data_IF_024235885279
#
_entry.id   IF_024235885279
#
_cell.length_a   1.000
_cell.length_b   1.000
_cell.length_c   1.000
_cell.angle_alpha   90.00
_cell.angle_beta   90.00
_cell.angle_gamma   90.00
#
_symmetry.space_group_name_H-M   'P 1'
#
loop_
_entity.id
_entity.type
_entity.pdbx_description
1 polymer ?
#
# COMPACT_ATOMS: atom_id res chain seq x y z
N UNK A 1 5.84 32.01 -2.76
CA UNK A 1 7.02 31.41 -1.50
C UNK A 1 6.21 30.14 -1.24
N UNK A 2 7.15 29.13 -1.54
CA UNK A 2 6.73 27.62 -1.45
C UNK A 2 7.35 27.09 0.07
N UNK A 3 5.68 26.96 0.97
CA UNK A 3 5.81 26.14 1.92
C UNK A 3 6.12 24.35 2.04
N UNK A 4 7.42 24.28 2.89
CA UNK A 4 8.24 23.07 2.93
C UNK A 4 6.92 21.89 2.74
N UNK A 5 6.80 21.21 1.97
CA UNK A 5 5.52 20.02 2.12
C UNK A 5 5.59 19.01 2.99
N UNK A 6 5.09 18.57 3.71
CA UNK A 6 4.78 18.27 4.70
C UNK A 6 5.13 16.63 3.85
N UNK A 7 6.17 15.89 4.73
CA UNK A 7 6.62 14.34 3.75
C UNK A 7 5.42 13.59 4.71
N UNK A 8 4.35 13.84 5.64
CA UNK A 8 3.36 13.00 5.39
C UNK A 8 1.84 13.17 5.40
N UNK A 9 1.24 14.25 5.25
CA UNK A 9 0.33 15.52 5.51
C UNK A 9 -0.32 15.02 4.29
N UNK A 10 0.20 14.71 2.81
CA UNK A 10 -0.74 14.72 1.15
C UNK A 10 -0.74 13.80 0.89
N UNK A 11 -1.63 12.35 1.18
CA UNK A 11 -1.99 11.37 0.55
C UNK A 11 -2.40 11.51 -0.85
N UNK A 12 -2.13 11.58 -1.52
CA UNK A 12 -2.63 12.00 -3.25
C UNK A 12 -3.71 10.94 -3.62
N UNK A 13 -5.16 10.07 -2.94
CA UNK A 13 -5.84 9.89 -2.69
C UNK A 13 -7.20 10.49 -2.35
N UNK A 14 -8.21 10.57 -3.12
CA UNK A 14 -9.66 10.46 -2.85
C UNK A 14 -10.18 9.12 -1.96
N UNK A 15 -10.22 9.74 -0.70
CA UNK A 15 -10.69 7.94 0.26
C UNK A 15 -12.11 7.42 -0.26
N UNK A 16 -12.47 8.63 -0.59
CA UNK A 16 -13.99 7.94 -1.57
C UNK A 16 -15.04 7.13 -0.32
N UNK A 17 -15.16 7.56 1.24
CA UNK A 17 -15.56 6.80 2.36
C UNK A 17 -16.98 6.29 1.99
N UNK A 18 -17.51 6.60 0.83
CA UNK A 18 -18.69 6.32 0.52
C UNK A 18 -19.02 4.63 -0.03
N UNK A 19 -17.85 4.40 -1.22
CA UNK A 19 -17.97 3.32 -1.46
C UNK A 19 -16.66 1.51 -0.98
N UNK A 20 -16.85 2.85 0.70
CA UNK A 20 -16.20 1.46 1.35
C UNK A 20 -17.09 0.87 1.83
N UNK A 21 -18.44 1.54 1.97
CA UNK A 21 -19.79 -0.08 1.96
C UNK A 21 -20.21 -0.54 1.23
N UNK A 22 -19.84 -0.82 -0.38
CA UNK A 22 -20.33 -1.34 -1.58
C UNK A 22 -19.22 -2.48 -1.60
N UNK A 23 -19.71 -3.72 -1.45
CA UNK A 23 -18.91 -4.68 -1.00
C UNK A 23 -19.09 -5.35 -3.15
N UNK A 24 -19.77 -5.14 -3.47
CA UNK A 24 -19.69 -5.74 -5.06
C UNK A 24 -18.73 -4.78 -5.91
N UNK A 25 -18.60 -3.19 -5.55
CA UNK A 25 -17.78 -2.24 -5.82
C UNK A 25 -16.16 -3.19 -5.66
N UNK A 26 -15.92 -2.91 -4.83
CA UNK A 26 -15.19 -3.71 -4.02
C UNK A 26 -14.46 -4.55 -4.53
N UNK A 27 -15.35 -5.60 -4.54
CA UNK A 27 -14.51 -7.01 -5.07
C UNK A 27 -14.70 -6.95 -6.78
N UNK A 28 -15.35 -5.44 -7.07
CA UNK A 28 -15.13 -5.51 -8.80
C UNK A 28 -13.95 -5.02 -8.97
N UNK A 29 -12.94 -3.54 -8.16
CA UNK A 29 -12.26 -3.08 -8.24
C UNK A 29 -11.29 -3.88 -7.52
N UNK A 30 -10.85 -5.34 -6.92
CA UNK A 30 -9.88 -5.88 -6.25
C UNK A 30 -9.43 -6.85 -8.00
N UNK A 31 -10.43 -7.16 -8.90
CA UNK A 31 -10.50 -7.94 -9.54
C UNK A 31 -10.20 -6.98 -11.16
N UNK A 32 -9.88 -5.57 -10.85
CA UNK A 32 -9.53 -4.68 -12.23
C UNK A 32 -7.65 -4.60 -12.10
N UNK A 33 -7.27 -5.07 -13.57
CA UNK A 33 -5.85 -5.23 -13.44
C UNK A 33 -5.20 -4.23 -13.08
N UNK A 34 -5.51 -3.05 -13.09
CA UNK A 34 -4.39 -1.30 -12.97
C UNK A 34 -4.86 -1.04 -11.16
N UNK A 35 -5.49 -1.99 -9.97
CA UNK A 35 -5.56 -1.83 -8.72
C UNK A 35 -3.95 -2.24 -7.95
N UNK A 36 -4.20 -0.88 -7.48
CA UNK A 36 -2.85 -1.07 -6.95
C UNK A 36 -2.88 -1.90 -5.24
N UNK A 37 -2.23 -3.19 -5.18
CA UNK A 37 -1.94 -3.39 -4.08
C UNK A 37 -0.87 -3.18 -2.88
N UNK A 38 -1.05 -2.48 -1.61
CA UNK A 38 -0.36 -2.27 -1.02
C UNK A 38 0.17 -3.29 0.31
N UNK A 39 1.48 -3.87 0.13
CA UNK A 39 1.53 -5.57 0.91
C UNK A 39 2.17 -4.60 2.64
N UNK A 40 1.79 -4.95 3.41
CA UNK A 40 2.05 -4.39 4.80
C UNK A 40 2.63 -5.76 5.76
N UNK A 41 3.84 -5.80 6.12
CA UNK A 41 4.26 -7.29 6.60
C UNK A 41 3.92 -6.64 7.93
N UNK A 42 3.41 -7.14 9.18
CA UNK A 42 4.00 -6.11 10.67
C UNK A 42 4.23 -5.34 10.93
N UNK A 43 3.47 -4.10 10.49
CA UNK A 43 3.65 -3.00 10.74
C UNK A 43 5.06 -1.86 9.69
N UNK A 44 5.65 -2.75 8.83
CA UNK A 44 6.70 -3.00 7.76
C UNK A 44 6.44 -2.84 6.31
N UNK A 45 6.54 -1.38 5.51
CA UNK A 45 6.12 -1.44 4.27
C UNK A 45 7.20 -2.17 3.41
N UNK A 46 6.47 -2.61 2.06
CA UNK A 46 7.38 -3.40 1.26
C UNK A 46 8.34 -2.13 0.18
N UNK A 47 9.35 -2.39 0.34
CA UNK A 47 10.52 -1.44 -0.33
C UNK A 47 10.72 -2.02 -1.77
N UNK A 48 10.68 -1.96 -2.75
CA UNK A 48 11.74 -2.15 -4.04
C UNK A 48 12.62 -0.98 -4.41
N UNK A 49 13.68 -1.28 -5.34
CA UNK A 49 14.81 -0.54 -5.52
C UNK A 49 15.95 -0.63 -4.57
N UNK A 50 17.10 -0.18 -4.73
CA UNK A 50 18.22 -0.92 -3.68
C UNK A 50 18.93 0.48 -2.90
N UNK A 51 18.85 1.76 -3.49
CA UNK A 51 19.51 3.04 -3.03
C UNK A 51 18.42 4.36 -3.68
N UNK A 52 18.77 5.33 -2.92
CA UNK A 52 17.90 6.80 -3.66
C UNK A 52 18.51 7.43 -4.66
N UNK A 53 17.52 7.27 -5.50
CA UNK A 53 16.38 7.73 -5.59
C UNK A 53 15.05 7.26 -5.80
N UNK A 54 16.14 5.73 -6.39
CA UNK A 54 15.46 4.62 -6.95
C UNK A 54 14.56 4.09 -6.01
N UNK A 55 15.01 4.06 -4.88
CA UNK A 55 14.21 2.92 -3.67
C UNK A 55 12.80 4.04 -3.86
N UNK A 56 11.51 3.21 -3.44
CA UNK A 56 10.08 3.04 -3.55
C UNK A 56 9.24 1.79 -2.97
N UNK A 57 8.19 2.20 -2.95
CA UNK A 57 6.80 1.30 -2.07
C UNK A 57 6.40 1.22 -3.37
N UNK A 58 6.66 -0.99 -2.65
CA UNK A 58 5.62 -1.71 -3.57
C UNK A 58 4.36 -1.39 -3.81
N UNK A 59 4.08 -1.35 -5.41
CA UNK A 59 2.65 -1.53 -5.76
C UNK A 59 2.36 -2.77 -6.90
N UNK A 60 1.30 -3.66 -5.79
CA UNK A 60 1.34 -4.89 -6.32
C UNK A 60 0.15 -4.85 -7.50
N UNK A 61 0.52 -5.14 -8.83
CA UNK A 61 -0.75 -5.23 -9.50
C UNK A 61 -0.80 -6.81 -10.46
N UNK A 62 -1.97 -7.27 -11.45
CA UNK A 62 -1.92 -8.59 -12.17
C UNK A 62 -1.94 -9.10 -11.56
N UNK A 63 -0.68 -10.26 -11.43
CA UNK A 63 -0.54 -11.56 -11.34
C UNK A 63 0.32 -11.64 -9.55
N UNK A 64 0.38 -10.40 -9.39
CA UNK A 64 1.60 -10.18 -7.89
C UNK A 64 0.50 -10.04 -7.44
N UNK A 65 -0.36 -8.77 -7.94
CA UNK A 65 -1.74 -8.18 -6.80
C UNK A 65 -2.26 -9.12 -6.74
N UNK A 66 -2.93 -10.42 -7.56
CA UNK A 66 -3.73 -11.37 -6.74
C UNK A 66 -2.86 -11.89 -5.71
N UNK A 67 -1.65 -12.96 -6.08
CA UNK A 67 -1.12 -13.76 -4.80
C UNK A 67 -1.02 -12.85 -3.66
N UNK A 68 -0.92 -11.60 -3.74
CA UNK A 68 -0.99 -10.23 -2.42
C UNK A 68 -2.31 -10.43 -1.76
N UNK A 69 -3.58 -10.84 -2.82
CA UNK A 69 -5.08 -10.44 -2.28
C UNK A 69 -5.17 -11.74 -1.55
N UNK A 70 -5.23 -12.85 -2.72
CA UNK A 70 -5.33 -14.17 -1.75
C UNK A 70 -4.51 -14.66 -0.48
N UNK A 71 -3.30 -13.92 -0.48
CA UNK A 71 -2.81 -14.59 1.17
C UNK A 71 -2.53 -13.28 1.96
N UNK A 72 -3.65 -12.64 1.59
CA UNK A 72 -4.06 -10.88 2.75
C UNK A 72 -4.64 -11.61 3.87
N UNK A 73 -4.37 -11.70 5.18
CA UNK A 73 -5.45 -11.38 6.24
C UNK A 73 -6.25 -10.32 6.37
N UNK A 74 -6.34 -9.66 5.64
CA UNK A 74 -6.80 -8.24 5.90
C UNK A 74 -7.02 -7.29 4.65
N UNK A 75 -7.75 -7.04 3.81
CA UNK A 75 -7.45 -5.89 2.44
C UNK A 75 -8.35 -4.56 3.30
N UNK A 76 -7.90 -3.51 3.14
CA UNK A 76 -8.30 -2.20 3.54
C UNK A 76 -8.65 -0.87 2.57
N UNK A 77 -9.61 -0.77 1.80
CA UNK A 77 -9.55 0.24 0.41
C UNK A 77 -9.05 1.54 1.07
N UNK A 78 -8.49 2.01 0.55
CA UNK A 78 -7.48 3.27 0.75
C UNK A 78 -7.96 4.13 -0.41
N UNK A 79 -8.58 4.17 -0.90
CA UNK A 79 -9.00 5.10 -1.44
C UNK A 79 -8.58 4.98 -3.37
N UNK A 80 -8.84 6.08 -4.09
CA UNK A 80 -8.52 6.06 -5.46
C UNK A 80 -8.04 7.63 -6.06
N UNK A 81 -7.85 7.44 -7.58
CA UNK A 81 -7.36 8.45 -7.81
C UNK A 81 -8.16 9.00 -9.10
N UNK A 82 -8.71 9.76 -10.14
CA UNK A 82 -9.08 10.40 -10.60
C UNK A 82 -9.12 9.61 -11.86
N UNK A 83 -7.65 9.33 -12.10
CA UNK A 83 -8.14 7.96 -13.40
C UNK A 83 -8.11 6.68 -12.99
N UNK A 84 -9.39 6.51 -11.92
CA UNK A 84 -10.27 5.10 -11.45
C UNK A 84 -9.28 4.17 -11.03
N UNK A 85 -8.07 4.53 -10.46
CA UNK A 85 -7.12 3.64 -9.91
C UNK A 85 -7.37 3.64 -8.33
N UNK A 86 -7.46 2.39 -7.83
CA UNK A 86 -8.02 2.02 -6.76
C UNK A 86 -6.59 1.24 -6.16
N UNK A 87 -6.65 1.86 -4.78
CA UNK A 87 -5.67 1.19 -3.79
C UNK A 87 -6.31 0.50 -2.66
N UNK A 88 -5.05 -0.69 -2.32
CA UNK A 88 -6.06 -1.32 -1.06
C UNK A 88 -4.34 -1.66 -0.38
N UNK A 89 -4.80 -1.73 0.89
CA UNK A 89 -3.87 -2.00 1.65
C UNK A 89 -4.19 -3.69 2.16
N UNK A 90 -2.92 -4.38 1.82
CA UNK A 90 -2.94 -5.84 2.45
C UNK A 90 -1.89 -6.07 3.61
N UNK A 91 -2.58 -7.16 4.30
CA UNK A 91 -1.97 -7.61 5.72
C UNK A 91 -1.42 -8.77 5.30
N UNK A 92 -0.11 -8.95 5.50
CA UNK A 92 0.56 -10.22 5.78
C UNK A 92 0.99 -10.78 6.52
N UNK A 93 0.30 -9.91 7.75
CA UNK A 93 1.39 -10.41 9.23
C UNK A 93 1.26 -12.03 9.52
N UNK A 94 0.53 -12.25 8.81
CA UNK A 94 -0.09 -14.14 9.30
C UNK A 94 1.22 -15.23 7.87
N UNK A 95 1.86 -14.18 7.29
CA UNK A 95 3.23 -14.71 6.83
C UNK A 95 4.12 -14.78 6.67
N UNK A 96 4.85 -15.68 6.62
CA UNK A 96 6.57 -15.46 6.92
C UNK A 96 6.79 -14.45 6.43
N UNK A 97 7.79 -13.49 6.70
CA UNK A 97 8.38 -12.92 6.08
C UNK A 97 9.33 -13.25 4.62
N UNK A 98 9.55 -14.58 4.39
CA UNK A 98 10.47 -14.72 2.74
C UNK A 98 9.13 -15.09 1.44
N UNK A 99 8.15 -15.15 2.33
CA UNK A 99 6.97 -15.96 1.82
C UNK A 99 5.79 -15.09 1.50
N UNK A 100 5.81 -13.69 1.68
CA UNK A 100 5.60 -12.13 1.99
C UNK A 100 6.32 -11.39 1.02
N UNK A 101 7.77 -11.82 0.72
CA UNK A 101 8.58 -11.01 -0.13
C UNK A 101 8.35 -11.77 -1.71
N UNK A 102 8.21 -12.99 -1.23
CA UNK A 102 7.94 -14.21 -3.04
C UNK A 102 7.15 -13.99 -3.47
N UNK A 103 5.63 -13.66 -2.64
CA UNK A 103 4.05 -13.28 -3.01
C UNK A 103 3.97 -12.18 -3.50
N UNK A 104 4.60 -11.21 -2.90
CA UNK A 104 4.87 -9.43 -3.58
C UNK A 104 6.41 -9.34 -4.95
N UNK A 105 6.64 -10.56 -5.48
CA UNK A 105 8.20 -10.66 -6.53
C UNK A 105 9.41 -9.83 -5.98
N UNK A 106 9.55 -10.10 -4.77
CA UNK A 106 10.66 -9.38 -4.38
C UNK A 106 10.45 -8.14 -3.47
N UNK A 107 11.88 -7.37 -3.00
CA UNK A 107 12.35 -6.33 -2.43
C UNK A 107 12.48 -6.63 -0.94
N UNK A 108 12.38 -6.02 0.22
CA UNK A 108 12.39 -5.61 1.53
C UNK A 108 11.38 -5.07 2.37
N UNK A 109 10.91 -5.23 3.34
CA UNK A 109 9.63 -4.92 4.40
C UNK A 109 10.83 -4.08 5.39
N UNK A 110 10.48 -2.95 5.46
CA UNK A 110 11.58 -1.97 5.86
C UNK A 110 10.08 -0.87 6.72
N UNK A 111 10.81 -0.72 7.96
CA UNK A 111 10.09 0.19 8.73
C UNK A 111 10.17 1.72 8.22
N UNK A 112 8.61 2.47 8.73
CA UNK A 112 8.54 3.45 7.46
C UNK A 112 9.68 4.82 8.15
N UNK A 113 9.99 4.88 9.27
CA UNK A 113 11.05 5.79 10.23
C UNK A 113 11.93 5.88 9.22
N UNK A 114 12.26 4.68 8.80
CA UNK A 114 14.05 4.20 7.95
C UNK A 114 13.59 4.37 7.01
N UNK A 115 12.64 4.43 6.03
CA UNK A 115 13.07 4.97 4.82
C UNK A 115 11.86 5.81 4.37
N UNK A 116 11.00 6.55 5.04
CA UNK A 116 10.42 7.53 4.85
C UNK A 116 11.01 8.84 4.63
N UNK A 117 12.05 9.23 5.48
CA UNK A 117 12.99 10.46 4.61
C UNK A 117 13.86 9.45 3.20
N UNK A 118 13.97 8.49 2.40
CA UNK A 118 14.75 8.66 1.52
C UNK A 118 13.36 8.27 0.44
N UNK A 119 12.43 7.92 0.59
CA UNK A 119 11.65 8.34 -0.50
C UNK A 119 11.06 9.61 -0.70
N UNK A 120 10.13 9.71 -1.76
CA UNK A 120 9.32 10.63 -2.34
C UNK A 120 8.55 11.13 -1.25
N UNK A 121 7.61 12.40 -0.92
CA UNK A 121 6.84 12.62 0.00
C UNK A 121 5.50 12.09 -0.21
N UNK A 122 4.90 11.97 -1.36
CA UNK A 122 4.01 11.27 -1.55
C UNK A 122 3.43 9.80 -1.46
N UNK A 123 5.00 8.93 -1.32
CA UNK A 123 4.79 7.31 -1.33
C UNK A 123 5.14 7.66 0.43
N UNK A 124 6.04 8.24 1.36
CA UNK A 124 6.16 7.90 2.07
C UNK A 124 4.63 8.48 2.83
N UNK A 125 3.82 9.22 2.75
CA UNK A 125 2.07 9.47 3.11
C UNK A 125 1.60 8.29 2.85
N UNK A 126 1.76 7.50 1.37
CA UNK A 126 1.03 6.77 1.01
C UNK A 126 0.73 5.32 1.72
N UNK A 127 2.46 4.99 2.54
CA UNK A 127 2.69 4.03 3.40
C UNK A 127 2.39 4.50 4.60
N UNK A 128 2.15 5.58 5.11
CA UNK A 128 1.97 5.88 6.42
C UNK A 128 0.50 5.91 6.56
N UNK A 129 -0.03 5.79 5.69
CA UNK A 129 -1.67 6.01 5.31
C UNK A 129 -1.76 4.13 5.21
N UNK A 130 -1.55 3.59 4.42
CA UNK A 130 -1.69 2.00 4.24
C UNK A 130 -1.28 0.90 5.65
N UNK A 131 -0.06 1.52 6.34
CA UNK A 131 0.21 0.73 7.78
C UNK A 131 -0.78 1.33 8.93
N UNK A 132 -1.03 2.38 9.02
CA UNK A 132 -2.44 3.35 9.84
C UNK A 132 -3.65 2.50 9.77
N UNK A 133 -4.26 2.34 8.26
CA UNK A 133 -5.72 1.98 8.38
C UNK A 133 -5.66 0.31 8.94
N UNK A 134 -4.39 -0.47 8.57
CA UNK A 134 -4.22 -2.30 8.97
C UNK A 134 -4.18 -2.00 10.27
N UNK A 135 -3.41 -0.90 11.16
CA UNK A 135 -3.11 -0.97 12.41
C UNK A 135 -4.30 -0.68 13.13
N UNK A 136 -5.04 0.16 12.55
CA UNK A 136 -6.65 0.37 13.17
C UNK A 136 -7.51 -0.67 13.15
N UNK A 137 -7.77 -1.03 11.87
CA UNK A 137 -8.36 -2.81 11.52
C UNK A 137 -7.96 -3.74 12.43
N UNK A 138 -6.89 -3.90 12.89
CA UNK A 138 -6.56 -4.92 13.71
C UNK A 138 -6.81 -4.66 15.32
N UNK A 139 -7.69 -3.48 15.74
CA UNK A 139 -7.77 -3.12 16.98
C UNK A 139 -8.94 -3.96 17.18
#
# INVERSE_FOLDING_TARGET
MTYPQLKYANVPLDRADALRRDPDWLANRLRHPYTNVIPVWRDRNLIKGSETPHMHIALCRQETGARVIEAAMELVFLGGTDNDLAFFAADLSDCEETEAVDLAGGGSFLDLRRVGPLVDSKQAALMAYARGMLYWHRQ
#
